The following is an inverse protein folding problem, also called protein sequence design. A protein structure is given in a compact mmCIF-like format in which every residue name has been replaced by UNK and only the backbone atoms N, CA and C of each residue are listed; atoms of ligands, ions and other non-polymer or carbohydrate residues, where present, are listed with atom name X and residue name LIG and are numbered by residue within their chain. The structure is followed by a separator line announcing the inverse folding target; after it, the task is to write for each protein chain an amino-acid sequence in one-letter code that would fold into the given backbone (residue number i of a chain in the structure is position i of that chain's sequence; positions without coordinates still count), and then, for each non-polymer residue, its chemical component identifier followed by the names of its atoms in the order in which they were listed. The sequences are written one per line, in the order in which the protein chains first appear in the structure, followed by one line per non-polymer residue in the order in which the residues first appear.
data_IF_160630656885
#
_entry.id   IF_160630656885
#
_cell.length_a   1.000
_cell.length_b   1.000
_cell.length_c   1.000
_cell.angle_alpha   90.00
_cell.angle_beta   90.00
_cell.angle_gamma   90.00
#
_symmetry.space_group_name_H-M   'P 1'
#
loop_
_entity.id
_entity.type
_entity.pdbx_description
1 polymer ?
#
# COMPACT_ATOMS: atom_id res chain seq x y z
N UNK A 1 -7.79 -9.42 -23.93
CA UNK A 1 -7.56 -9.87 -22.90
C UNK A 1 -6.42 -8.85 -22.23
N UNK A 2 -6.85 -8.27 -20.96
CA UNK A 2 -6.13 -7.41 -20.48
C UNK A 2 -4.91 -7.58 -20.35
N UNK A 3 -3.56 -7.00 -21.03
CA UNK A 3 -2.15 -7.45 -20.43
C UNK A 3 -1.94 -7.51 -19.84
N UNK A 4 -2.20 -6.85 -18.37
CA UNK A 4 -1.53 -6.03 -17.32
C UNK A 4 -2.65 -6.44 -16.36
N UNK A 5 -1.98 -6.82 -15.56
CA UNK A 5 -2.80 -6.91 -14.33
C UNK A 5 -2.20 -6.32 -12.87
N UNK A 6 -2.77 -5.40 -12.17
CA UNK A 6 -1.96 -4.02 -11.27
C UNK A 6 -2.71 -4.43 -9.54
N UNK A 7 -2.27 -4.55 -8.98
CA UNK A 7 -2.26 -5.10 -7.42
C UNK A 7 -2.14 -3.86 -6.20
N UNK A 8 -2.95 -3.87 -5.33
CA UNK A 8 -2.42 -2.84 -3.89
C UNK A 8 -2.43 -1.38 -4.54
N UNK A 9 -2.58 -0.10 -3.98
CA UNK A 9 -2.45 1.36 -4.14
C UNK A 9 -0.97 1.72 -4.13
N UNK A 10 -0.76 2.06 -5.02
CA UNK A 10 0.45 3.49 -5.41
C UNK A 10 -0.18 4.50 -3.90
N UNK A 11 1.02 5.08 -3.43
CA UNK A 11 1.16 6.04 -2.61
C UNK A 11 1.28 7.19 -3.13
N UNK A 12 0.48 7.90 -2.91
CA UNK A 12 -0.19 8.82 -3.76
C UNK A 12 -0.33 10.68 -2.49
N UNK A 13 -0.57 11.85 -2.87
CA UNK A 13 -0.35 13.00 -1.85
C UNK A 13 -1.80 12.49 -1.07
N UNK A 14 -2.81 11.63 -0.64
CA UNK A 14 -3.57 11.43 0.29
C UNK A 14 -2.99 11.41 1.76
N UNK A 15 -1.70 10.70 1.39
CA UNK A 15 -1.42 10.30 3.41
C UNK A 15 -1.02 11.63 3.66
N UNK A 16 -0.56 12.50 2.85
CA UNK A 16 0.13 13.83 3.40
C UNK A 16 -0.63 14.88 3.74
N UNK A 17 -2.12 14.94 2.76
CA UNK A 17 -3.37 16.07 2.30
C UNK A 17 -4.00 15.73 3.56
N UNK A 18 -4.11 14.60 4.14
CA UNK A 18 -5.12 14.24 5.48
C UNK A 18 -3.98 14.37 6.53
N UNK A 19 -2.61 14.82 6.99
CA UNK A 19 -1.80 14.81 7.73
C UNK A 19 -2.25 16.35 7.83
N UNK A 20 -1.81 17.28 7.00
CA UNK A 20 -1.82 18.38 6.88
C UNK A 20 -3.40 19.29 7.32
N UNK A 21 -4.33 18.19 6.89
CA UNK A 21 -5.46 18.73 7.22
C UNK A 21 -5.58 18.51 9.13
N UNK A 22 -5.38 16.92 9.46
CA UNK A 22 -5.43 16.93 11.22
C UNK A 22 -4.40 17.61 11.95
N UNK A 23 -3.13 18.11 10.97
CA UNK A 23 -2.32 19.37 11.76
C UNK A 23 -3.04 20.55 11.81
N UNK A 24 -4.10 20.82 10.71
CA UNK A 24 -4.80 22.03 11.00
C UNK A 24 -6.12 21.76 12.16
N UNK A 25 -6.70 20.98 12.42
CA UNK A 25 -7.97 20.58 12.83
C UNK A 25 -7.06 20.86 14.75
N UNK A 26 -5.91 19.96 15.55
CA UNK A 26 -5.60 19.75 16.41
C UNK A 26 -4.67 21.55 16.62
N UNK A 27 -4.21 22.25 15.76
CA UNK A 27 -4.14 23.79 16.10
C UNK A 27 -5.67 24.23 16.34
N UNK A 28 -6.42 24.26 15.51
CA UNK A 28 -7.78 24.63 15.54
C UNK A 28 -8.64 24.46 16.78
N UNK A 29 -8.35 23.30 17.38
CA UNK A 29 -8.98 23.09 18.86
C UNK A 29 -7.78 23.84 19.87
N UNK A 30 -6.61 23.99 19.92
CA UNK A 30 -6.12 24.18 20.59
C UNK A 30 -5.94 25.99 20.40
N UNK A 31 -5.88 26.51 19.89
CA UNK A 31 -6.12 28.30 19.39
C UNK A 31 -7.43 28.38 20.40
N UNK A 32 -8.81 27.47 20.35
CA UNK A 32 -9.61 28.10 20.99
C UNK A 32 -9.66 27.15 22.63
N UNK A 33 -8.42 26.95 23.00
CA UNK A 33 -8.05 26.67 24.25
C UNK A 33 -7.29 27.78 24.77
N UNK A 34 -6.44 27.98 24.06
CA UNK A 34 -4.72 28.88 24.19
C UNK A 34 -4.78 30.45 23.00
N UNK A 35 -6.01 31.21 23.00
CA UNK A 35 -6.05 31.93 22.11
C UNK A 35 -5.50 33.04 21.89
N UNK A 36 -4.45 33.35 22.88
CA UNK A 36 -3.33 34.01 23.43
C UNK A 36 -2.03 34.29 23.14
N UNK A 37 -1.82 32.96 22.92
CA UNK A 37 -0.67 32.07 22.83
C UNK A 37 -0.58 31.53 21.31
N UNK A 38 0.08 32.45 20.66
CA UNK A 38 -0.05 31.91 18.78
C UNK A 38 1.27 30.65 18.65
N UNK A 39 2.26 30.55 19.20
CA UNK A 39 3.00 29.82 19.69
C UNK A 39 2.99 28.56 19.85
N UNK A 40 1.89 28.40 20.73
CA UNK A 40 1.14 27.33 21.56
C UNK A 40 0.37 26.07 20.30
N UNK A 41 -0.69 27.13 19.89
CA UNK A 41 -1.58 26.39 19.07
C UNK A 41 -1.05 25.72 17.37
N UNK A 42 0.53 26.48 17.41
CA UNK A 42 1.53 26.64 15.88
C UNK A 42 2.14 24.97 16.18
N UNK A 43 2.50 24.93 17.35
CA UNK A 43 3.65 24.35 17.36
C UNK A 43 2.79 22.81 18.06
N UNK A 44 1.69 22.73 18.94
CA UNK A 44 0.78 21.66 18.27
C UNK A 44 0.26 21.26 17.65
N UNK A 45 -0.55 21.70 16.49
CA UNK A 45 -0.33 21.43 15.16
C UNK A 45 0.75 21.07 14.17
N UNK A 46 1.76 21.66 14.33
CA UNK A 46 3.19 21.09 13.96
C UNK A 46 3.46 19.62 14.26
N UNK A 47 3.10 19.78 15.47
CA UNK A 47 3.65 18.10 16.17
C UNK A 47 2.61 17.19 16.09
N UNK A 48 1.27 17.49 15.84
CA UNK A 48 0.21 16.48 15.27
C UNK A 48 0.58 16.25 13.25
N UNK A 49 0.73 17.21 12.80
CA UNK A 49 0.87 16.91 11.59
C UNK A 49 2.25 15.91 11.34
N UNK A 50 3.62 16.53 12.27
CA UNK A 50 4.76 15.18 12.39
C UNK A 50 4.33 13.94 12.10
N UNK A 51 3.96 14.10 13.93
CA UNK A 51 3.08 12.40 14.19
C UNK A 51 2.79 11.58 13.57
N UNK A 52 1.57 12.39 13.02
CA UNK A 52 0.93 11.35 11.62
C UNK A 52 1.88 11.32 10.66
N UNK A 53 2.40 12.31 9.88
CA UNK A 53 2.57 11.89 8.76
C UNK A 53 4.64 10.96 8.47
N UNK A 54 5.01 11.08 9.93
CA UNK A 54 5.62 10.19 10.27
C UNK A 54 6.14 9.20 10.96
N UNK A 55 4.92 9.16 11.82
CA UNK A 55 4.83 7.91 12.45
C UNK A 55 4.09 7.13 12.40
N UNK A 56 2.31 7.42 12.55
CA UNK A 56 1.20 6.68 12.05
C UNK A 56 1.59 6.57 10.67
N UNK A 57 1.21 7.15 9.96
CA UNK A 57 1.26 6.86 8.21
C UNK A 57 2.18 5.87 7.60
N UNK A 58 3.39 5.78 8.12
CA UNK A 58 4.16 4.60 7.65
C UNK A 58 4.35 3.46 7.87
N UNK A 59 3.65 3.30 9.47
CA UNK A 59 3.78 2.72 10.05
C UNK A 59 2.12 1.51 9.48
N UNK A 60 1.03 2.30 8.85
CA UNK A 60 0.21 1.51 8.83
C UNK A 60 0.02 1.48 7.03
N UNK A 61 0.97 2.15 6.61
CA UNK A 61 1.19 2.10 4.98
C UNK A 61 1.26 0.71 4.26
N UNK A 62 2.00 0.00 4.77
CA UNK A 62 2.60 -1.63 4.51
C UNK A 62 1.40 -2.39 4.31
N UNK A 63 0.08 -2.32 4.92
CA UNK A 63 -0.89 -2.57 4.89
C UNK A 63 -1.98 -2.60 3.87
N UNK A 64 -1.82 -1.11 3.54
CA UNK A 64 -2.59 -0.82 1.97
C UNK A 64 -1.98 -0.55 0.98
N UNK A 65 -0.83 0.06 1.03
CA UNK A 65 0.30 0.48 -0.24
C UNK A 65 1.37 -0.52 -0.45
N UNK A 66 1.51 -1.20 -1.66
CA UNK A 66 2.50 -1.85 -1.80
C UNK A 66 2.70 -2.55 -3.95
N UNK A 67 1.87 -1.32 -4.12
CA UNK A 67 1.90 -0.72 -5.99
C UNK A 67 2.70 -2.03 -6.60
N UNK A 68 1.95 -3.33 -7.44
CA UNK A 68 3.07 -4.15 -8.10
C UNK A 68 1.90 -4.36 -9.16
N UNK A 69 2.48 -4.73 -10.51
CA UNK A 69 2.09 -4.74 -11.76
C UNK A 69 2.68 -6.14 -12.24
N UNK A 70 2.08 -6.83 -13.22
CA UNK A 70 2.48 -7.56 -14.12
C UNK A 70 2.46 -7.54 -15.51
N UNK A 71 3.21 -7.64 -16.41
CA UNK A 71 2.64 -7.15 -17.74
C UNK A 71 3.69 -8.14 -18.70
N UNK A 72 3.78 -8.06 -20.24
CA UNK A 72 4.53 -8.68 -20.76
C UNK A 72 5.80 -8.54 -20.73
N UNK A 73 6.40 -7.83 -19.92
CA UNK A 73 8.10 -7.98 -20.49
C UNK A 73 8.41 -8.27 -18.82
N UNK A 74 7.49 -7.76 -17.30
CA UNK A 74 7.78 -8.90 -16.31
C UNK A 74 6.61 -7.82 -15.32
N UNK A 75 7.47 -8.21 -13.80
CA UNK A 75 7.07 -7.46 -12.76
C UNK A 75 7.41 -5.94 -12.43
N UNK A 76 6.24 -5.56 -11.97
CA UNK A 76 7.10 -3.99 -11.39
C UNK A 76 6.59 -3.99 -9.96
N UNK A 77 7.17 -3.10 -8.94
CA UNK A 77 6.90 -3.21 -7.98
C UNK A 77 7.41 -1.90 -7.16
N UNK A 78 6.85 -1.71 -6.24
CA UNK A 78 7.50 -0.37 -5.60
C UNK A 78 7.54 -0.80 -4.14
N UNK A 79 8.96 -0.16 -3.81
CA UNK A 79 9.78 -0.60 -2.78
C UNK A 79 9.34 0.31 -1.48
N UNK A 80 9.01 -0.06 -0.33
CA UNK A 80 8.57 0.30 0.59
C UNK A 80 9.11 -0.42 1.79
N UNK A 81 9.78 -0.98 1.63
CA UNK A 81 10.86 -1.78 2.77
C UNK A 81 11.26 -1.03 4.03
N UNK A 82 11.79 -0.06 3.92
CA UNK A 82 12.04 0.62 4.88
C UNK A 82 11.34 2.30 5.50
N UNK A 83 11.46 2.38 6.33
CA UNK A 83 11.01 3.73 7.04
C UNK A 83 11.18 4.95 5.97
N UNK A 84 12.81 5.11 5.75
CA UNK A 84 13.15 6.30 4.70
C UNK A 84 12.45 6.34 3.62
N UNK A 85 12.20 4.97 3.09
CA UNK A 85 11.22 4.80 1.67
C UNK A 85 10.00 5.01 1.74
N UNK A 86 9.30 4.61 2.78
CA UNK A 86 7.97 5.09 3.20
C UNK A 86 7.75 6.49 3.23
N UNK A 87 8.56 7.49 4.34
CA UNK A 87 8.59 8.91 4.70
C UNK A 87 8.31 9.10 3.19
N UNK A 88 9.48 8.91 2.41
CA UNK A 88 9.73 9.91 1.22
C UNK A 88 8.57 9.59 0.22
N UNK A 89 8.06 8.40 -0.17
CA UNK A 89 6.77 8.14 -0.77
C UNK A 89 5.89 8.99 -0.30
N UNK A 90 5.13 9.27 0.67
CA UNK A 90 4.44 9.90 1.78
C UNK A 90 4.71 11.52 1.00
N UNK A 91 5.65 12.06 1.49
CA UNK A 91 6.46 13.63 1.23
C UNK A 91 6.77 13.87 -0.39
N UNK A 92 7.23 12.72 -1.14
CA UNK A 92 7.46 12.91 -2.86
C UNK A 92 7.04 11.59 -3.48
N UNK A 93 5.89 11.43 -3.80
CA UNK A 93 4.95 10.06 -4.55
C UNK A 93 5.86 9.78 -5.54
N UNK A 94 6.20 11.03 -6.43
CA UNK A 94 5.79 11.64 -7.93
C UNK A 94 7.80 11.04 -7.96
N UNK A 95 8.58 10.98 -6.94
CA UNK A 95 10.04 10.52 -6.92
C UNK A 95 10.48 9.09 -7.41
N UNK A 96 9.61 8.32 -6.64
CA UNK A 96 9.70 6.32 -6.47
C UNK A 96 9.58 6.49 -7.61
N UNK A 97 10.32 5.59 -7.99
CA UNK A 97 10.61 4.24 -9.40
C UNK A 97 10.07 2.95 -9.40
N UNK A 98 9.53 2.70 -10.28
CA UNK A 98 9.11 0.90 -10.00
C UNK A 98 10.71 0.14 -10.05
N UNK A 99 11.10 -0.79 -9.24
CA UNK A 99 11.24 -1.81 -9.55
C UNK A 99 10.96 -3.02 -10.55
N UNK A 100 11.90 -3.17 -11.68
CA UNK A 100 11.36 -3.71 -12.99
C UNK A 100 12.27 -4.99 -12.21
N UNK A 101 11.14 -6.18 -12.38
CA UNK A 101 12.00 -7.73 -12.81
C UNK A 101 11.62 -8.13 -14.07
N UNK A 102 12.54 -8.80 -14.99
CA UNK A 102 12.05 -9.09 -15.94
C UNK A 102 11.95 -10.67 -15.73
N UNK A 103 11.29 -11.21 -16.48
CA UNK A 103 11.22 -12.88 -16.09
C UNK A 103 12.51 -13.63 -16.61
N UNK A 104 13.51 -13.45 -17.22
CA UNK A 104 14.45 -13.93 -16.95
C UNK A 104 15.75 -13.91 -15.58
N UNK A 105 15.10 -13.12 -14.70
CA UNK A 105 15.56 -12.93 -13.49
C UNK A 105 14.99 -14.06 -12.36
N UNK A 106 13.77 -14.43 -12.66
CA UNK A 106 12.82 -14.94 -12.27
C UNK A 106 13.35 -17.06 -11.62
N UNK A 107 13.82 -17.15 -10.57
CA UNK A 107 14.32 -18.55 -10.99
C UNK A 107 13.12 -19.22 -10.55
N UNK A 108 12.47 -18.87 -9.23
CA UNK A 108 10.96 -19.62 -8.76
C UNK A 108 10.14 -18.78 -8.58
N UNK A 109 8.90 -19.23 -8.61
CA UNK A 109 7.64 -18.28 -8.09
C UNK A 109 6.83 -19.16 -7.20
N UNK A 110 5.71 -19.01 -6.16
CA UNK A 110 5.00 -19.77 -5.31
C UNK A 110 4.36 -18.34 -5.08
N UNK A 111 2.56 -19.08 -4.90
CA UNK A 111 1.73 -18.30 -4.12
C UNK A 111 1.33 -19.18 -2.99
N UNK A 112 1.18 -17.97 -1.44
CA UNK A 112 1.37 -18.51 -0.49
C UNK A 112 -0.36 -18.12 0.09
N UNK A 113 -0.91 -18.88 0.29
CA UNK A 113 -2.18 -18.09 1.21
C UNK A 113 -1.92 -17.56 2.60
N UNK A 114 -2.36 -16.27 2.75
CA UNK A 114 -2.31 -15.53 4.09
C UNK A 114 -4.06 -15.74 4.69
N UNK A 115 -3.77 -15.61 5.62
CA UNK A 115 -5.24 -14.83 6.23
C UNK A 115 -5.07 -13.98 7.12
N UNK A 116 -6.01 -12.76 6.61
CA UNK A 116 -6.60 -11.07 6.86
C UNK A 116 -7.85 -11.40 7.34
N UNK A 117 -7.74 -10.59 9.15
CA UNK A 117 -9.08 -10.23 9.34
C UNK A 117 -9.12 -8.72 8.99
N UNK A 118 -10.31 -8.93 7.34
CA UNK A 118 -10.76 -7.93 6.74
C UNK A 118 -11.88 -8.39 6.50
N UNK A 119 -13.10 -7.34 6.82
CA UNK A 119 -14.70 -7.75 6.65
C UNK A 119 -15.05 -6.73 5.25
N UNK A 120 -13.99 -6.38 4.26
CA UNK A 120 -14.32 -5.91 3.05
C UNK A 120 -14.21 -6.40 2.64
N UNK A 121 -15.40 -7.01 1.76
CA UNK A 121 -15.66 -7.89 0.64
C UNK A 121 -16.21 -5.92 -0.39
N UNK A 122 -16.76 -5.38 0.46
CA UNK A 122 -16.58 -4.02 0.13
C UNK A 122 -15.86 -2.46 0.74
N UNK A 123 -15.49 -1.69 -0.34
CA UNK A 123 -15.21 -0.52 0.78
C UNK A 123 -16.00 0.08 1.23
N UNK A 124 -17.65 -0.48 1.37
CA UNK A 124 -18.50 0.58 2.33
C UNK A 124 -18.70 -0.38 3.41
N UNK A 125 -18.18 -1.54 3.77
CA UNK A 125 -18.29 -2.25 4.57
C UNK A 125 -19.42 -3.45 4.26
N UNK A 126 -18.60 -4.68 5.06
CA UNK A 126 -19.39 -5.80 4.88
C UNK A 126 -20.59 -6.22 5.43
N UNK A 127 -21.66 -7.18 5.18
CA UNK A 127 -23.03 -7.76 5.89
C UNK A 127 -22.43 -8.31 7.34
N UNK A 128 -22.98 -8.44 8.17
CA UNK A 128 -22.41 -8.96 9.55
C UNK A 128 -22.60 -10.50 9.16
N UNK A 129 -22.91 -11.21 8.56
CA UNK A 129 -23.18 -12.75 8.23
C UNK A 129 -21.78 -13.33 7.86
N UNK A 130 -21.12 -12.52 6.94
CA UNK A 130 -20.04 -12.63 6.07
C UNK A 130 -18.81 -13.28 7.02
N UNK A 131 -17.95 -14.27 6.82
CA UNK A 131 -16.96 -14.32 7.73
C UNK A 131 -16.04 -13.00 7.46
N UNK A 132 -15.66 -12.30 8.54
CA UNK A 132 -14.35 -11.58 9.11
C UNK A 132 -13.39 -11.80 8.52
N UNK A 133 -12.99 -12.70 7.98
CA UNK A 133 -11.46 -13.70 7.71
C UNK A 133 -11.80 -13.85 6.25
N UNK A 134 -10.97 -13.29 4.92
CA UNK A 134 -10.75 -13.24 3.68
C UNK A 134 -9.61 -14.14 3.92
N UNK A 135 -9.10 -14.85 2.63
CA UNK A 135 -8.46 -15.57 2.71
C UNK A 135 -7.37 -14.40 1.29
N UNK A 136 -6.47 -13.92 1.90
CA UNK A 136 -5.45 -13.53 0.88
C UNK A 136 -4.36 -14.11 0.47
N UNK A 137 -4.14 -13.61 -0.64
CA UNK A 137 -2.99 -14.33 -1.79
C UNK A 137 -1.59 -13.58 -1.83
N UNK A 138 -0.19 -14.29 -1.19
CA UNK A 138 0.86 -13.60 -1.47
C UNK A 138 1.56 -14.54 -2.61
N UNK A 139 1.74 -13.42 -3.48
CA UNK A 139 3.14 -13.94 -4.70
C UNK A 139 4.75 -13.82 -4.15
N UNK A 140 5.00 -14.72 -4.12
CA UNK A 140 6.29 -14.89 -3.58
C UNK A 140 7.54 -15.37 -5.20
N UNK A 141 8.62 -14.41 -5.25
CA UNK A 141 9.03 -14.70 -6.22
C UNK A 141 10.63 -14.60 -5.81
N UNK A 142 11.31 -15.78 -6.28
CA UNK A 142 13.02 -15.55 -5.87
C UNK A 142 13.64 -15.40 -7.20
N UNK A 143 14.46 -14.88 -6.77
CA UNK A 143 15.21 -13.89 -7.67
C UNK A 143 16.71 -14.84 -7.40
N UNK A 144 17.81 -13.91 -8.75
CA UNK A 144 19.00 -14.79 -7.80
C UNK A 144 19.52 -14.22 -6.72
N UNK A 145 18.91 -13.36 -6.22
CA UNK A 145 19.96 -11.94 -5.19
C UNK A 145 18.56 -11.98 -4.31
N UNK A 146 18.08 -12.41 -4.07
CA UNK A 146 16.72 -11.56 -3.43
C UNK A 146 15.50 -12.31 -3.27
N UNK A 147 14.63 -12.56 -2.32
CA UNK A 147 13.42 -13.22 -2.18
C UNK A 147 12.37 -11.70 -2.42
N UNK A 148 11.09 -11.43 -3.27
CA UNK A 148 10.02 -10.39 -3.25
C UNK A 148 8.97 -10.89 -3.26
N UNK A 149 8.37 -10.41 -1.51
CA UNK A 149 6.50 -10.99 -1.08
C UNK A 149 6.02 -9.51 -1.77
N UNK A 150 5.11 -10.18 -2.75
CA UNK A 150 4.17 -8.87 -3.20
C UNK A 150 2.74 -9.56 -2.63
N UNK A 151 1.79 -8.77 -2.32
CA UNK A 151 0.79 -8.47 -1.69
C UNK A 151 -0.44 -8.66 -2.65
N UNK A 152 -1.55 -9.45 -2.80
CA UNK A 152 -2.58 -9.55 -4.22
C UNK A 152 -3.79 -9.97 -3.23
N UNK A 153 -4.13 -8.98 -2.13
CA UNK A 153 -5.37 -8.43 -1.25
C UNK A 153 -6.33 -8.24 -1.98
N UNK A 154 -6.00 -6.88 -2.53
CA UNK A 154 -6.58 -6.17 -3.03
C UNK A 154 -6.10 -5.56 -5.02
N UNK A 155 -6.79 -5.45 -5.84
CA UNK A 155 -6.37 -4.81 -7.35
C UNK A 155 -6.26 -3.25 -7.08
N UNK A 156 -5.22 -2.76 -8.04
CA UNK A 156 -4.84 -1.22 -7.72
C UNK A 156 -6.48 -0.37 -7.96
N UNK A 157 -7.57 -0.62 -8.78
CA UNK A 157 -8.90 -0.09 -8.57
C UNK A 157 -9.57 -0.18 -6.83
N UNK A 158 -8.52 -0.99 -6.12
CA UNK A 158 -9.54 -0.87 -4.47
C UNK A 158 -10.32 -1.72 -4.46
N UNK A 159 -10.74 -2.68 -5.23
CA UNK A 159 -11.63 -3.66 -5.59
C UNK A 159 -10.95 -5.22 -4.96
N UNK A 160 -11.50 -6.06 -3.87
CA UNK A 160 -10.82 -7.19 -3.83
C UNK A 160 -10.53 -8.16 -4.67
N UNK A 161 -9.10 -8.55 -4.36
CA UNK A 161 -8.87 -9.76 -5.59
C UNK A 161 -9.65 -11.07 -5.75
N UNK A 162 -10.12 -11.76 -6.66
CA UNK A 162 -10.52 -13.06 -7.03
C UNK A 162 -9.15 -13.79 -7.10
N UNK A 163 -9.95 -15.61 -6.62
CA UNK A 163 -9.49 -16.76 -7.32
C UNK A 163 -9.11 -16.49 -8.73
N UNK A 164 -9.63 -16.12 -9.35
CA UNK A 164 -9.84 -16.48 -10.97
C UNK A 164 -8.21 -15.08 -11.52
N UNK A 165 -8.45 -14.35 -10.65
CA UNK A 165 -7.38 -13.15 -10.64
C UNK A 165 -6.03 -13.71 -10.09
N UNK A 166 -5.91 -14.60 -9.25
CA UNK A 166 -4.78 -14.91 -8.92
C UNK A 166 -4.57 -16.21 -10.09
N UNK A 167 -4.92 -17.15 -10.55
CA UNK A 167 -5.10 -18.07 -11.36
C UNK A 167 -4.63 -17.29 -13.07
N UNK A 168 -4.99 -15.76 -13.27
CA UNK A 168 -4.24 -15.47 -14.14
C UNK A 168 -2.74 -15.31 -14.06
N UNK A 169 -2.85 -14.45 -12.96
CA UNK A 169 -1.34 -14.23 -12.39
C UNK A 169 0.13 -15.50 -12.99
N UNK A 170 -0.76 -16.48 -12.02
CA UNK A 170 -0.07 -17.74 -12.16
C UNK A 170 -0.07 -18.21 -13.41
N UNK A 171 -1.15 -18.37 -14.49
CA UNK A 171 -0.85 -18.84 -16.06
C UNK A 171 -0.19 -17.52 -17.19
N UNK A 172 -0.44 -16.53 -16.18
CA UNK A 172 1.16 -16.00 -16.96
C UNK A 172 2.46 -16.00 -16.77
N UNK A 173 2.82 -16.13 -15.72
CA UNK A 173 3.89 -16.75 -15.02
C UNK A 173 4.46 -18.08 -15.46
N UNK A 174 4.27 -18.72 -15.58
CA UNK A 174 3.95 -20.42 -16.74
C UNK A 174 3.76 -20.53 -17.68
N UNK A 175 3.04 -19.03 -18.39
CA UNK A 175 3.30 -18.62 -19.94
C UNK A 175 4.93 -18.34 -20.12
N UNK A 176 5.39 -18.25 -19.38
CA UNK A 176 6.93 -16.49 -19.57
C UNK A 176 8.33 -17.08 -19.13
N UNK A 177 8.29 -17.96 -17.98
CA UNK A 177 9.27 -18.89 -17.10
C UNK A 177 9.32 -20.32 -18.06
#
# INVERSE_FOLDING_TARGET
MEKELSFARKINFEPLLISIFFGLVVGTITYSMFPNSPLIWTLCGVLAFIVESMLIYPRYLSNSYGYWKIDDQGIYYYDYSTWRKKIRAIFLPSYEKPIVVPYSAIKAFSVVDGKSIMNTQYPLGGALNVPLARKIYYLVIKTGHYDVKLNCAWKASGIPTTTADIQRVVALLNSKL
#
